data_IF_320264227636
#
_entry.id   IF_320264227636
#
_cell.length_a   1.000
_cell.length_b   1.000
_cell.length_c   1.000
_cell.angle_alpha   90.00
_cell.angle_beta   90.00
_cell.angle_gamma   90.00
#
_symmetry.space_group_name_H-M   'P 1'
#
loop_
_entity.id
_entity.type
_entity.pdbx_description
1 polymer ?
#
# COMPACT_ATOMS: atom_id res chain seq x y z
N UNK A 1 0.75 6.30 -17.84
CA UNK A 1 0.18 7.80 -17.79
C UNK A 1 1.29 8.68 -16.76
N UNK A 2 1.71 9.79 -16.90
CA UNK A 2 2.52 10.35 -16.34
C UNK A 2 2.35 11.33 -16.07
N UNK A 3 1.96 11.86 -14.46
CA UNK A 3 1.29 13.32 -14.18
C UNK A 3 2.09 13.87 -12.93
N UNK A 4 2.79 15.14 -13.27
CA UNK A 4 3.42 16.19 -12.74
C UNK A 4 2.69 16.98 -11.97
N UNK A 5 3.20 17.22 -10.12
CA UNK A 5 2.62 18.12 -9.62
C UNK A 5 3.81 18.50 -8.93
N UNK A 6 2.99 19.82 -7.86
CA UNK A 6 3.69 20.71 -7.51
C UNK A 6 2.88 21.13 -6.29
N UNK A 7 3.61 20.33 -5.32
CA UNK A 7 3.02 20.45 -3.82
C UNK A 7 3.23 22.13 -3.62
N UNK A 8 2.15 23.12 -2.88
CA UNK A 8 2.73 24.21 -2.86
C UNK A 8 2.43 24.27 -1.17
N UNK A 9 3.47 25.14 -0.62
CA UNK A 9 3.81 25.15 0.84
C UNK A 9 2.35 25.56 1.69
N UNK A 10 1.57 26.36 1.19
CA UNK A 10 0.22 26.48 1.63
C UNK A 10 -0.74 25.18 1.58
N UNK A 11 -0.71 24.00 0.63
CA UNK A 11 -1.12 23.05 0.93
C UNK A 11 -2.19 22.21 -0.49
N UNK A 12 -2.15 23.23 -1.36
CA UNK A 12 -2.81 22.57 -3.05
C UNK A 12 -1.75 22.13 -3.32
N UNK A 13 -2.06 21.20 -4.43
CA UNK A 13 -1.68 20.56 -5.42
C UNK A 13 -1.38 20.97 -6.60
N UNK A 14 -1.06 21.26 -7.42
CA UNK A 14 -1.28 21.65 -9.09
C UNK A 14 -0.63 20.29 -10.22
N UNK A 15 -1.19 20.77 -11.33
CA UNK A 15 -0.47 20.19 -12.21
C UNK A 15 0.60 20.65 -12.66
N UNK A 16 1.56 20.86 -13.31
CA UNK A 16 2.77 21.44 -13.56
C UNK A 16 3.58 20.65 -14.50
N UNK A 17 4.60 21.56 -14.62
CA UNK A 17 5.71 21.31 -15.80
C UNK A 17 6.76 20.29 -15.24
N UNK A 18 8.14 19.33 -15.69
CA UNK A 18 8.78 18.54 -15.18
C UNK A 18 10.00 19.56 -13.93
N UNK A 19 9.90 20.52 -14.76
CA UNK A 19 11.12 21.58 -14.12
C UNK A 19 10.81 22.20 -12.60
N UNK A 20 9.45 22.17 -12.53
CA UNK A 20 8.39 22.63 -10.79
C UNK A 20 7.85 21.49 -10.44
N UNK A 21 8.14 20.18 -10.77
CA UNK A 21 7.05 18.93 -10.10
C UNK A 21 8.18 18.63 -8.68
N UNK A 22 7.85 18.53 -7.72
CA UNK A 22 8.22 18.00 -6.18
C UNK A 22 7.51 16.50 -6.54
N UNK A 23 6.98 15.76 -7.33
CA UNK A 23 5.80 15.12 -7.41
C UNK A 23 5.27 14.30 -8.56
N UNK A 24 5.89 13.30 -8.88
CA UNK A 24 5.77 12.24 -9.95
C UNK A 24 5.49 10.90 -10.29
N UNK A 25 3.50 11.22 -10.30
CA UNK A 25 2.55 10.30 -10.43
C UNK A 25 2.53 9.19 -11.87
N UNK A 26 2.97 7.81 -11.51
CA UNK A 26 3.07 7.46 -12.99
C UNK A 26 1.96 6.19 -12.85
N UNK A 27 0.67 6.09 -13.38
CA UNK A 27 -0.07 5.29 -13.31
C UNK A 27 -0.18 4.26 -14.79
N UNK A 28 -0.31 2.93 -14.18
CA UNK A 28 -0.41 2.17 -15.21
C UNK A 28 0.67 2.17 -16.54
N UNK A 29 2.10 2.32 -16.37
CA UNK A 29 3.43 2.66 -17.29
C UNK A 29 3.46 1.81 -18.46
N UNK A 30 3.84 2.90 -19.54
CA UNK A 30 3.73 1.75 -20.59
C UNK A 30 5.56 1.44 -20.42
N UNK A 31 6.26 0.71 -20.90
CA UNK A 31 7.67 0.49 -20.76
C UNK A 31 8.88 1.72 -21.42
N UNK A 32 7.91 2.51 -22.44
CA UNK A 32 8.88 3.45 -23.00
C UNK A 32 9.09 4.60 -21.70
N UNK A 33 7.60 4.85 -21.08
CA UNK A 33 7.09 5.93 -19.95
C UNK A 33 8.33 5.66 -19.28
N UNK A 34 8.45 4.45 -19.01
CA UNK A 34 9.51 3.79 -17.52
C UNK A 34 10.60 4.39 -17.81
N UNK A 35 11.27 3.57 -19.15
CA UNK A 35 13.00 3.94 -19.55
C UNK A 35 12.90 5.82 -19.89
N UNK A 36 12.36 6.05 -20.39
CA UNK A 36 12.44 7.69 -19.90
C UNK A 36 12.54 8.33 -18.67
N UNK A 37 11.59 8.01 -18.03
CA UNK A 37 12.15 8.54 -16.52
C UNK A 37 13.72 7.77 -15.55
N UNK A 38 13.46 6.61 -16.50
CA UNK A 38 15.25 6.07 -16.02
C UNK A 38 16.13 6.72 -16.64
N UNK A 39 16.20 7.21 -17.82
CA UNK A 39 17.54 8.18 -18.34
C UNK A 39 17.23 9.00 -17.85
N UNK A 40 16.19 10.18 -17.47
CA UNK A 40 15.91 11.11 -17.00
C UNK A 40 16.61 11.23 -15.98
N UNK A 41 16.31 10.56 -14.52
CA UNK A 41 16.08 10.97 -13.52
C UNK A 41 17.86 9.73 -12.88
N UNK A 42 18.70 9.43 -13.50
CA UNK A 42 19.59 8.17 -13.43
C UNK A 42 19.22 6.86 -12.91
N UNK A 43 17.70 6.45 -12.73
CA UNK A 43 17.24 5.80 -11.87
C UNK A 43 17.71 3.63 -12.55
N UNK A 44 18.43 3.41 -11.32
CA UNK A 44 18.81 1.83 -11.62
C UNK A 44 17.78 1.17 -12.17
N UNK A 45 18.27 -0.08 -13.75
CA UNK A 45 17.00 -0.86 -14.61
C UNK A 45 16.83 -1.66 -13.25
N UNK A 46 17.49 -2.07 -12.05
CA UNK A 46 16.63 -3.20 -11.29
C UNK A 46 15.37 -1.96 -11.17
N UNK A 47 14.93 -0.56 -10.58
CA UNK A 47 13.71 -0.49 -10.00
C UNK A 47 12.87 -0.40 -11.15
N UNK A 48 13.33 -0.44 -12.52
CA UNK A 48 12.04 -0.39 -13.43
C UNK A 48 11.90 -1.76 -13.57
N UNK A 49 12.75 -3.08 -13.08
CA UNK A 49 12.27 -4.18 -12.97
C UNK A 49 11.16 -4.26 -11.86
N UNK A 50 11.62 -3.90 -10.63
CA UNK A 50 11.18 -3.75 -9.46
C UNK A 50 9.48 -3.10 -9.49
N UNK A 51 9.45 -2.11 -10.34
CA UNK A 51 8.16 -1.34 -10.73
C UNK A 51 7.37 -2.07 -11.67
N UNK A 52 7.78 -3.22 -12.30
CA UNK A 52 6.69 -4.05 -13.34
C UNK A 52 6.84 -5.40 -12.68
N UNK A 53 7.47 -5.57 -11.74
CA UNK A 53 6.95 -7.15 -11.02
C UNK A 53 5.85 -7.09 -10.14
N UNK A 54 5.11 -7.51 -10.23
CA UNK A 54 3.02 -7.92 -9.81
C UNK A 54 3.47 -8.44 -8.80
N UNK A 55 4.80 -9.48 -8.06
CA UNK A 55 4.69 -10.32 -6.94
C UNK A 55 6.23 -9.57 -6.46
N UNK A 56 6.65 -8.60 -6.65
CA UNK A 56 7.82 -7.91 -5.98
C UNK A 56 7.29 -7.56 -4.72
N UNK A 57 8.11 -7.82 -3.27
CA UNK A 57 7.73 -7.60 -1.95
C UNK A 57 8.48 -6.49 -1.57
N UNK A 58 7.78 -6.14 -0.29
CA UNK A 58 7.99 -4.72 0.21
C UNK A 58 9.30 -4.63 0.60
N UNK A 59 10.22 -3.92 0.40
CA UNK A 59 11.48 -3.26 0.82
C UNK A 59 12.03 -1.94 0.23
N UNK A 60 13.07 -1.85 0.50
CA UNK A 60 13.87 -0.41 0.50
C UNK A 60 15.48 -0.79 0.08
N UNK A 61 16.16 0.44 -0.69
CA UNK A 61 17.13 0.20 -1.19
C UNK A 61 17.90 1.90 -1.06
N UNK A 62 19.04 2.09 -1.72
CA UNK A 62 20.07 3.37 -1.44
C UNK A 62 19.52 4.11 -0.02
N UNK A 63 19.34 3.82 1.18
CA UNK A 63 19.25 4.30 2.47
C UNK A 63 20.61 4.80 2.75
N UNK A 64 21.94 4.05 2.35
CA UNK A 64 22.81 4.70 3.09
C UNK A 64 23.94 5.80 1.97
N UNK A 65 23.94 7.20 2.88
CA UNK A 65 25.16 8.23 2.31
C UNK A 65 25.80 7.90 1.55
N UNK A 66 26.48 6.99 1.36
CA UNK A 66 27.04 6.08 0.29
C UNK A 66 26.60 5.87 -0.96
N UNK A 67 25.48 5.39 -0.54
CA UNK A 67 24.87 5.16 -2.11
C UNK A 67 24.73 6.49 -3.31
N UNK A 68 25.27 6.29 -3.73
CA UNK A 68 25.42 6.82 -5.09
C UNK A 68 23.78 6.32 -6.01
N UNK A 69 22.58 5.84 -5.41
CA UNK A 69 21.48 6.04 -6.10
C UNK A 69 20.55 6.27 -5.69
N UNK A 70 19.51 6.77 -6.23
CA UNK A 70 18.13 7.01 -5.62
C UNK A 70 17.83 6.04 -4.83
N UNK A 71 16.84 7.00 -3.73
CA UNK A 71 15.99 5.82 -2.75
C UNK A 71 15.33 5.11 -3.17
N UNK A 72 14.73 3.97 -2.84
CA UNK A 72 13.60 2.81 -3.44
C UNK A 72 12.73 2.09 -1.99
N UNK A 73 11.68 2.50 -1.99
CA UNK A 73 10.95 2.11 -1.56
C UNK A 73 9.68 1.36 -2.27
N UNK A 74 9.77 -0.20 -2.10
CA UNK A 74 8.60 -1.05 -2.55
C UNK A 74 7.58 -1.44 -1.20
N UNK A 75 6.23 -0.86 -2.03
CA UNK A 75 5.54 -1.31 -1.15
C UNK A 75 4.30 -1.92 -1.55
N UNK A 76 3.44 -2.43 -0.54
CA UNK A 76 1.72 -3.14 -0.98
C UNK A 76 0.75 -2.41 -0.72
N UNK A 77 -0.02 -2.54 -1.54
CA UNK A 77 -1.52 -1.91 -1.04
C UNK A 77 -2.85 -3.01 -1.29
N UNK A 78 -4.12 -2.79 -0.78
CA UNK A 78 -5.04 -3.17 -0.98
C UNK A 78 -5.90 -3.26 -2.10
N UNK A 79 -6.43 -3.86 -2.82
CA UNK A 79 -7.63 -4.29 -4.59
C UNK A 79 -8.58 -4.98 -4.05
N UNK A 80 -9.74 -4.36 -4.33
CA UNK A 80 -10.43 -4.98 -4.02
C UNK A 80 -10.54 -6.26 -5.52
N UNK A 81 -10.86 -7.17 -5.50
CA UNK A 81 -10.82 -8.34 -6.51
C UNK A 81 -12.18 -8.87 -6.57
N UNK A 82 -12.21 -10.03 -7.28
CA UNK A 82 -13.31 -10.71 -7.70
C UNK A 82 -13.26 -12.23 -7.21
N UNK A 83 -13.35 -13.24 -6.05
CA UNK A 83 -12.99 -14.26 -5.74
C UNK A 83 -13.62 -15.50 -7.68
N UNK A 84 -12.82 -16.38 -7.66
CA UNK A 84 -13.24 -17.57 -8.72
C UNK A 84 -15.08 -17.87 -8.86
N UNK A 85 -15.05 -17.34 -7.41
CA UNK A 85 -17.12 -18.50 -6.55
C UNK A 85 -17.48 -17.02 -7.39
N UNK A 86 -17.22 -16.03 -7.25
CA UNK A 86 -18.04 -14.51 -8.02
C UNK A 86 -17.97 -13.67 -6.34
N UNK A 87 -17.67 -13.97 -5.49
CA UNK A 87 -17.72 -13.24 -4.18
C UNK A 87 -16.33 -12.36 -3.99
N UNK A 88 -16.86 -11.24 -3.65
CA UNK A 88 -15.94 -9.77 -3.47
C UNK A 88 -14.73 -10.79 -2.31
N UNK A 89 -13.11 -9.99 -3.01
CA UNK A 89 -11.83 -10.43 -2.15
C UNK A 89 -10.96 -9.37 -2.28
N UNK A 90 -10.23 -9.26 -1.28
CA UNK A 90 -9.06 -8.37 -1.26
C UNK A 90 -8.06 -9.29 -2.03
N UNK A 91 -7.15 -8.72 -2.73
CA UNK A 91 -5.60 -9.19 -3.24
C UNK A 91 -4.78 -7.90 -2.70
N UNK A 92 -3.29 -8.00 -2.95
CA UNK A 92 -2.37 -6.63 -2.90
C UNK A 92 -1.61 -6.41 -4.03
N UNK A 93 -1.06 -5.51 -4.68
CA UNK A 93 -0.31 -4.96 -5.68
C UNK A 93 0.91 -4.21 -5.21
N UNK A 94 1.66 -4.30 -5.99
CA UNK A 94 2.75 -3.62 -5.31
C UNK A 94 2.82 -2.30 -6.04
N UNK A 95 3.33 -0.89 -5.16
CA UNK A 95 3.62 0.36 -5.15
C UNK A 95 5.42 0.19 -5.52
N UNK A 96 6.03 1.08 -6.25
CA UNK A 96 7.47 1.57 -6.06
C UNK A 96 6.81 3.06 -6.12
N UNK A 97 7.81 3.40 -4.96
CA UNK A 97 8.12 5.37 -4.73
C UNK A 97 9.69 4.95 -4.56
N UNK A 98 10.05 6.31 -5.12
CA UNK A 98 11.71 6.19 -5.78
C UNK A 98 11.79 7.96 -5.06
N UNK A 99 12.86 7.81 -3.90
CA UNK A 99 12.98 9.49 -4.00
C UNK A 99 14.50 9.40 -3.99
N UNK A 100 13.87 11.00 -4.57
CA UNK A 100 15.67 11.87 -5.17
C UNK A 100 15.27 13.43 -4.03
N UNK A 101 16.87 13.71 -4.50
CA UNK A 101 16.84 14.94 -3.66
C UNK A 101 15.34 16.16 -3.71
N UNK A 102 15.09 16.17 -4.68
CA UNK A 102 14.30 17.46 -4.95
C UNK A 102 12.78 16.85 -4.90
N UNK A 103 12.36 15.66 -5.67
CA UNK A 103 11.36 14.92 -6.09
C UNK A 103 10.90 13.63 -5.54
N UNK A 104 9.77 13.02 -5.56
CA UNK A 104 9.20 11.68 -5.44
C UNK A 104 8.46 11.29 -6.11
N UNK A 105 9.21 9.87 -6.83
CA UNK A 105 8.37 9.28 -7.83
C UNK A 105 7.14 8.13 -7.56
N UNK A 106 6.05 8.56 -8.10
CA UNK A 106 5.45 7.07 -7.25
C UNK A 106 4.48 6.18 -8.76
N UNK A 107 4.88 5.09 -8.32
CA UNK A 107 4.75 4.04 -9.56
C UNK A 107 3.92 2.65 -9.40
N UNK A 108 2.57 2.76 -9.74
CA UNK A 108 1.60 2.15 -9.41
C UNK A 108 0.75 1.69 -10.86
N UNK A 109 0.77 0.24 -10.77
CA UNK A 109 -0.01 -0.26 -12.19
C UNK A 109 -1.52 -0.28 -12.13
N UNK A 110 -2.06 -0.95 -10.73
CA UNK A 110 -3.52 -0.48 -10.53
C UNK A 110 -3.73 1.24 -10.01
N UNK A 111 -4.89 1.63 -10.31
CA UNK A 111 -5.09 2.93 -10.01
C UNK A 111 -5.18 3.06 -8.36
N UNK A 112 -4.77 3.58 -7.20
CA UNK A 112 -5.18 3.80 -6.29
C UNK A 112 -5.69 5.36 -5.63
N UNK A 113 -6.97 4.92 -6.10
CA UNK A 113 -8.00 6.00 -5.53
C UNK A 113 -7.60 7.33 -4.45
N UNK A 114 -7.24 6.51 -3.38
CA UNK A 114 -6.51 7.46 -2.61
C UNK A 114 -5.27 8.89 -2.77
N UNK A 115 -4.58 8.57 -3.89
CA UNK A 115 -3.61 8.92 -4.27
C UNK A 115 -4.71 10.73 -5.25
N UNK A 116 -5.97 10.65 -5.33
CA UNK A 116 -6.35 11.31 -5.54
C UNK A 116 -7.04 12.90 -4.99
N UNK A 117 -7.06 12.13 -3.95
CA UNK A 117 -7.35 12.59 -2.64
C UNK A 117 -6.55 13.50 -1.71
N UNK A 118 -5.35 13.32 -1.89
CA UNK A 118 -3.67 13.97 -1.76
C UNK A 118 -4.33 15.55 -2.08
N UNK A 119 -4.36 15.66 -3.34
CA UNK A 119 -4.33 16.90 -3.89
C UNK A 119 -5.61 17.66 -3.23
N UNK A 120 -6.66 17.48 -2.29
CA UNK A 120 -7.13 18.42 -1.13
C UNK A 120 -6.38 18.43 0.35
N UNK A 121 -4.98 17.77 0.39
CA UNK A 121 -4.56 17.63 1.53
C UNK A 121 -3.68 19.15 1.66
N UNK A 122 -3.31 19.00 2.88
CA UNK A 122 -2.14 20.00 3.25
C UNK A 122 -0.57 19.51 3.25
N UNK A 123 -0.43 18.88 2.10
CA UNK A 123 1.23 18.01 1.91
C UNK A 123 2.46 19.10 2.04
N UNK A 124 3.42 18.28 2.59
CA UNK A 124 4.93 19.04 2.46
C UNK A 124 5.38 19.36 0.99
N UNK A 125 6.14 20.30 0.73
CA UNK A 125 7.28 19.73 -0.43
C UNK A 125 7.92 19.36 0.03
N UNK A 126 8.60 19.10 0.90
CA UNK A 126 9.85 18.17 0.93
C UNK A 126 9.95 16.77 1.03
N UNK A 127 10.54 16.33 0.19
CA UNK A 127 10.47 14.65 -0.53
C UNK A 127 10.34 13.97 0.41
N UNK A 128 11.19 14.05 1.56
CA UNK A 128 11.27 13.32 2.64
C UNK A 128 9.90 12.76 3.52
N UNK A 129 9.40 14.62 4.17
CA UNK A 129 8.32 14.36 4.10
C UNK A 129 6.73 14.38 3.56
N UNK A 130 7.15 14.04 2.82
CA UNK A 130 6.21 13.81 1.19
C UNK A 130 6.34 12.38 1.07
N UNK A 131 7.35 11.87 1.35
CA UNK A 131 7.36 10.20 1.25
C UNK A 131 6.59 9.34 2.52
N UNK A 132 6.77 10.22 3.45
CA UNK A 132 6.29 9.38 4.45
C UNK A 132 4.41 9.85 4.71
N UNK A 133 4.14 10.94 4.36
CA UNK A 133 3.22 10.71 3.72
C UNK A 133 2.00 10.05 3.09
N UNK A 134 2.76 9.68 1.40
CA UNK A 134 2.64 8.53 1.03
C UNK A 134 2.67 7.36 1.31
N UNK A 135 3.51 7.21 2.14
CA UNK A 135 3.86 5.80 3.16
C UNK A 135 2.44 5.56 3.80
N UNK A 136 2.10 6.73 4.78
CA UNK A 136 1.22 6.57 5.31
C UNK A 136 -0.23 6.30 5.01
N UNK A 137 0.04 6.80 3.94
CA UNK A 137 -1.76 6.96 2.91
C UNK A 137 -1.75 5.40 2.53
N UNK A 138 -1.00 4.96 1.95
CA UNK A 138 -1.06 4.09 1.23
C UNK A 138 -0.79 2.23 2.28
N UNK A 139 -0.38 2.56 3.41
CA UNK A 139 -0.60 1.97 5.32
C UNK A 139 -1.66 1.55 5.22
N UNK A 140 -2.21 2.89 5.54
CA UNK A 140 -3.67 3.18 5.68
C UNK A 140 -4.94 2.49 5.13
N UNK A 141 -4.38 2.21 3.72
CA UNK A 141 -5.65 1.37 2.52
C UNK A 141 -6.05 0.18 3.29
N UNK A 142 -5.20 -0.87 4.34
CA UNK A 142 -5.35 -2.12 4.53
C UNK A 142 -5.91 -1.45 6.16
N UNK A 143 -5.75 -0.36 6.65
CA UNK A 143 -7.31 -0.27 7.98
C UNK A 143 -8.41 -0.10 7.39
N UNK A 144 -8.90 0.62 6.03
CA UNK A 144 -9.68 0.87 5.76
C UNK A 144 -10.75 -0.56 5.14
N UNK A 145 -9.75 -1.00 4.25
CA UNK A 145 -9.97 -2.62 3.46
C UNK A 145 -10.47 -3.21 4.96
N UNK A 146 -9.87 -3.41 6.17
CA UNK A 146 -10.18 -4.25 7.11
C UNK A 146 -11.39 -3.76 7.67
N UNK A 147 -12.13 -2.23 8.32
CA UNK A 147 -12.81 -2.11 8.27
C UNK A 147 -14.01 -2.40 7.74
N UNK A 148 -13.93 -2.45 6.25
CA UNK A 148 -15.34 -3.40 5.09
C UNK A 148 -14.94 -4.82 5.73
N UNK A 149 -14.23 -5.46 5.75
CA UNK A 149 -14.09 -6.64 5.84
C UNK A 149 -14.60 -7.15 7.19
N UNK A 150 -14.07 -6.41 8.07
CA UNK A 150 -15.24 -6.72 9.65
C UNK A 150 -16.84 -7.00 9.57
N UNK A 151 -17.10 -5.43 8.95
CA UNK A 151 -18.34 -5.15 8.65
C UNK A 151 -19.28 -6.62 7.76
N UNK A 152 -18.45 -6.98 7.10
CA UNK A 152 -19.01 -7.88 6.23
C UNK A 152 -19.10 -9.49 7.18
N UNK A 153 -18.02 -9.19 8.04
CA UNK A 153 -18.06 -10.37 8.99
C UNK A 153 -18.88 -10.38 10.12
N UNK A 154 -19.22 -9.46 10.66
CA UNK A 154 -20.81 -8.97 11.23
C UNK A 154 -21.83 -9.54 10.98
N UNK A 155 -22.05 -9.24 9.38
CA UNK A 155 -23.02 -9.68 8.33
C UNK A 155 -23.41 -10.83 8.44
N UNK A 156 -21.85 -11.88 8.05
CA UNK A 156 -22.07 -13.56 7.74
C UNK A 156 -22.71 -13.36 9.49
N UNK A 157 -22.20 -13.34 10.70
CA UNK A 157 -22.61 -13.73 12.06
C UNK A 157 -23.72 -13.67 12.49
N UNK A 158 -24.40 -12.22 11.97
CA UNK A 158 -25.90 -12.01 12.27
C UNK A 158 -27.34 -13.08 11.12
N UNK A 159 -26.25 -13.52 10.03
CA UNK A 159 -27.23 -14.55 9.29
C UNK A 159 -26.56 -15.77 10.06
N UNK A 160 -25.94 -16.65 10.27
CA UNK A 160 -25.56 -18.01 11.15
C UNK A 160 -26.69 -18.74 11.55
N UNK A 161 -28.13 -18.27 11.85
CA UNK A 161 -29.20 -18.75 12.30
C UNK A 161 -30.85 -19.26 11.30
N UNK A 162 -30.28 -18.40 9.99
CA UNK A 162 -31.55 -18.48 9.18
C UNK A 162 -31.63 -19.41 7.76
N UNK A 163 -30.70 -20.36 7.48
CA UNK A 163 -30.15 -21.11 6.96
C UNK A 163 -28.86 -20.80 5.93
N UNK A 164 -27.46 -21.48 6.73
CA UNK A 164 -26.19 -21.02 5.98
C UNK A 164 -26.45 -22.27 4.78
N UNK A 165 -25.72 -21.54 4.13
CA UNK A 165 -25.65 -22.44 2.39
C UNK A 165 -24.30 -22.38 2.35
N UNK A 166 -23.89 -23.19 0.80
CA UNK A 166 -22.54 -23.45 0.26
C UNK A 166 -22.56 -21.87 -0.49
N UNK A 167 -22.93 -20.57 -0.86
CA UNK A 167 -22.53 -19.45 -0.76
C UNK A 167 -21.94 -18.66 0.33
N UNK A 168 -22.42 -19.23 1.79
CA UNK A 168 -21.46 -18.35 2.88
C UNK A 168 -20.11 -19.36 2.77
N UNK A 169 -20.05 -20.29 2.54
CA UNK A 169 -18.48 -20.79 2.69
C UNK A 169 -17.55 -20.44 1.37
N UNK A 170 -18.14 -20.11 0.47
CA UNK A 170 -17.87 -19.50 -0.65
C UNK A 170 -17.44 -17.88 -0.31
N UNK A 171 -18.09 -17.35 0.45
CA UNK A 171 -17.12 -15.89 0.86
C UNK A 171 -16.33 -16.04 1.75
N UNK A 172 -16.29 -16.85 2.57
CA UNK A 172 -15.68 -17.04 3.54
C UNK A 172 -14.66 -17.22 3.32
N UNK A 173 -14.43 -18.17 2.01
CA UNK A 173 -13.08 -18.55 1.51
C UNK A 173 -12.38 -17.59 1.11
N UNK A 174 -13.04 -16.53 0.27
CA UNK A 174 -12.83 -15.46 -0.59
C UNK A 174 -12.39 -14.20 0.70
N UNK A 175 -12.74 -13.79 1.95
CA UNK A 175 -12.43 -13.25 2.70
C UNK A 175 -11.24 -13.68 3.21
N UNK A 176 -11.06 -15.19 3.80
CA UNK A 176 -10.20 -15.94 4.43
C UNK A 176 -8.69 -16.02 3.29
N UNK A 177 -8.60 -15.54 2.28
CA UNK A 177 -7.92 -15.77 0.93
C UNK A 177 -7.33 -14.02 0.88
N UNK A 178 -8.09 -13.12 1.35
CA UNK A 178 -7.78 -11.83 1.12
C UNK A 178 -6.81 -11.40 2.31
N UNK A 179 -7.60 -11.83 3.38
CA UNK A 179 -6.71 -12.07 5.04
C UNK A 179 -5.06 -12.52 4.69
N UNK A 180 -5.15 -13.75 4.10
CA UNK A 180 -3.81 -14.28 4.04
C UNK A 180 -2.68 -13.19 2.97
N UNK A 181 -2.92 -12.12 2.36
CA UNK A 181 -2.61 -11.43 1.54
C UNK A 181 -2.52 -10.18 2.24
N UNK A 182 -3.02 -9.85 3.08
CA UNK A 182 -2.94 -8.84 4.00
C UNK A 182 -2.05 -8.64 5.20
N UNK A 183 -1.97 -10.23 5.71
CA UNK A 183 -0.65 -10.52 6.58
C UNK A 183 0.61 -10.52 6.09
N UNK A 184 0.41 -11.26 4.69
CA UNK A 184 2.01 -11.06 3.99
C UNK A 184 2.78 -9.86 3.78
N UNK A 185 1.42 -9.20 3.26
CA UNK A 185 1.98 -7.62 2.79
C UNK A 185 2.36 -6.76 4.05
N UNK A 186 1.70 -6.61 5.55
CA UNK A 186 1.91 -6.03 6.49
C UNK A 186 3.04 -6.76 7.13
N UNK A 187 3.46 -7.83 6.85
CA UNK A 187 4.37 -7.89 7.97
C UNK A 187 5.79 -7.84 6.93
N UNK A 188 6.00 -8.00 5.53
CA UNK A 188 6.64 -7.09 5.06
C UNK A 188 7.03 -5.53 5.19
N UNK A 189 5.52 -4.80 4.95
CA UNK A 189 5.48 -3.28 5.43
C UNK A 189 6.29 -3.19 6.95
N UNK A 190 6.12 -4.03 7.40
CA UNK A 190 6.91 -3.67 9.51
C UNK A 190 8.21 -4.02 9.12
N UNK A 191 8.55 -5.04 8.02
CA UNK A 191 10.17 -5.11 8.08
C UNK A 191 10.72 -3.78 7.27
N UNK A 192 10.66 -3.17 6.30
CA UNK A 192 10.11 -2.39 5.27
C UNK A 192 10.15 -0.56 6.60
N UNK A 193 9.58 -0.67 7.49
CA UNK A 193 9.95 -0.06 8.21
C UNK A 193 10.88 0.28 9.29
N UNK A 194 11.53 -1.13 9.52
CA UNK A 194 12.70 -0.96 10.43
C UNK A 194 14.00 -0.54 9.96
N UNK A 195 13.72 -1.02 8.04
CA UNK A 195 14.74 -0.69 7.43
C UNK A 195 14.60 0.92 7.03
N UNK A 196 13.64 1.40 6.83
CA UNK A 196 13.99 2.85 6.81
C UNK A 196 14.27 3.93 8.05
N UNK A 197 13.92 2.86 9.39
CA UNK A 197 14.30 3.92 10.86
C UNK A 197 15.58 3.71 11.01
N UNK A 198 16.54 2.61 10.51
CA UNK A 198 17.53 2.30 10.56
C UNK A 198 19.02 3.09 9.41
N UNK A 199 18.00 3.34 8.08
CA UNK A 199 18.71 4.51 7.49
C UNK A 199 19.45 5.67 7.81
N UNK A 200 20.49 5.99 7.24
CA UNK A 200 20.72 6.64 7.77
C UNK A 200 21.15 8.69 6.89
N UNK A 201 20.32 7.94 5.62
CA UNK A 201 20.50 9.38 4.47
C UNK A 201 19.25 10.26 4.71
N UNK A 202 17.76 9.48 4.49
CA UNK A 202 16.32 10.56 4.13
C UNK A 202 15.86 10.69 5.74
N UNK A 203 15.53 10.26 6.71
CA UNK A 203 14.84 9.30 7.70
C UNK A 203 15.37 9.64 9.07
N UNK A 204 16.47 10.78 9.32
CA UNK A 204 17.59 10.63 10.39
C UNK A 204 17.48 11.89 11.11
N UNK A 205 16.53 12.04 11.28
CA UNK A 205 15.84 13.71 12.03
C UNK A 205 14.85 12.92 12.67
N UNK A 206 15.02 13.58 14.24
CA UNK A 206 13.63 13.03 15.13
C UNK A 206 12.27 13.62 15.25
N UNK A 207 11.98 14.40 13.96
CA UNK A 207 10.63 15.01 13.21
C UNK A 207 10.01 13.57 12.47
N UNK A 208 10.99 12.98 11.33
CA UNK A 208 11.07 12.02 10.67
C UNK A 208 10.95 11.01 11.09
N UNK A 209 11.51 10.64 12.43
CA UNK A 209 11.41 9.50 13.05
C UNK A 209 10.13 9.21 13.84
N UNK A 210 9.61 10.18 14.48
CA UNK A 210 8.59 10.78 15.02
C UNK A 210 7.15 10.32 13.66
N UNK A 211 7.13 10.58 12.65
CA UNK A 211 6.30 10.44 11.85
C UNK A 211 6.26 9.08 11.10
N UNK A 212 7.52 8.65 11.57
CA UNK A 212 7.29 6.88 10.64
C UNK A 212 6.83 6.13 11.95
N UNK A 213 7.38 6.56 13.12
CA UNK A 213 6.97 5.65 14.01
C UNK A 213 4.61 6.08 13.65
N UNK A 214 3.95 7.14 13.64
CA UNK A 214 2.80 7.05 13.37
C UNK A 214 2.55 6.10 12.51
N UNK A 215 3.24 5.66 11.44
CA UNK A 215 3.08 5.06 10.06
C UNK A 215 3.38 3.62 10.71
N UNK A 216 4.08 3.22 11.68
CA UNK A 216 4.32 2.24 12.50
C UNK A 216 3.23 1.23 12.97
N UNK A 217 2.44 2.43 13.69
CA UNK A 217 1.46 2.21 14.48
C UNK A 217 0.49 1.75 13.95
N UNK A 218 -0.21 2.30 12.47
CA UNK A 218 -1.05 2.23 11.62
C UNK A 218 -0.88 0.68 10.75
N UNK A 219 0.44 0.19 10.42
CA UNK A 219 0.69 -1.24 10.65
C UNK A 219 0.45 -2.49 11.33
N UNK A 220 0.87 -1.46 12.66
CA UNK A 220 0.63 -2.79 13.86
C UNK A 220 -1.18 -2.91 14.15
N UNK A 221 -1.82 -1.80 13.87
CA UNK A 221 -3.18 -1.78 13.89
C UNK A 221 -4.13 -2.99 13.35
N UNK A 222 -3.24 -2.51 11.94
CA UNK A 222 -3.99 -3.65 10.94
C UNK A 222 -3.55 -4.91 10.74
N UNK A 223 -2.38 -5.06 11.64
CA UNK A 223 -2.12 -6.78 11.77
C UNK A 223 -3.14 -7.11 12.85
N UNK A 224 -2.94 -6.07 13.92
CA UNK A 224 -3.97 -6.84 14.79
C UNK A 224 -5.26 -6.98 14.54
N UNK A 225 -5.95 -6.31 13.22
CA UNK A 225 -7.52 -6.18 12.67
C UNK A 225 -6.94 -7.82 11.83
N UNK A 226 -5.96 -7.77 11.08
CA UNK A 226 -5.99 -9.45 10.45
C UNK A 226 -6.31 -9.98 11.22
N UNK A 227 -5.50 -10.50 11.98
CA UNK A 227 -5.69 -11.22 12.92
C UNK A 227 -6.63 -11.28 13.79
N UNK A 228 -7.42 -10.60 14.43
CA UNK A 228 -8.44 -11.41 15.31
C UNK A 228 -10.09 -11.58 13.69
N UNK A 229 -10.11 -10.71 12.72
CA UNK A 229 -10.71 -11.34 11.86
C UNK A 229 -10.58 -12.82 11.22
N UNK A 230 -9.70 -13.02 11.11
CA UNK A 230 -8.89 -14.55 10.80
C UNK A 230 -9.35 -15.54 11.71
N UNK A 231 -9.43 -15.23 13.06
CA UNK A 231 -9.63 -16.20 13.96
C UNK A 231 -10.87 -16.04 14.00
N UNK A 232 -12.33 -14.99 13.97
CA UNK A 232 -13.52 -15.06 13.95
C UNK A 232 -13.89 -15.73 12.66
N UNK A 233 -13.30 -15.72 11.35
CA UNK A 233 -13.99 -16.38 10.34
C UNK A 233 -13.61 -17.50 10.22
N UNK A 234 -12.35 -18.24 11.09
CA UNK A 234 -12.37 -19.68 11.45
C UNK A 234 -12.97 -20.34 11.95
N UNK A 235 -13.80 -19.43 13.23
CA UNK A 235 -14.95 -19.86 14.15
C UNK A 235 -16.39 -20.52 13.16
N UNK A 236 -16.67 -19.15 12.29
CA UNK A 236 -17.42 -18.91 11.60
C UNK A 236 -17.59 -20.14 10.51
N UNK A 237 -16.37 -20.48 9.47
CA UNK A 237 -16.25 -21.32 8.52
C UNK A 237 -16.22 -22.80 9.12
N UNK A 238 -15.95 -22.95 10.54
CA UNK A 238 -16.17 -23.91 11.60
C UNK A 238 -17.54 -24.65 11.52
N UNK A 239 -18.24 -23.31 12.48
CA UNK A 239 -19.98 -23.43 12.32
C UNK A 239 -20.54 -23.46 11.03
N UNK A 240 -20.63 -22.50 10.39
CA UNK A 240 -21.46 -23.08 8.86
C UNK A 240 -20.99 -24.28 7.94
N UNK A 241 -19.54 -25.20 8.17
CA UNK A 241 -19.84 -26.40 7.82
C UNK A 241 -20.37 -27.33 8.93
N UNK A 242 -20.57 -27.09 10.01
CA UNK A 242 -20.96 -28.18 10.79
C UNK A 242 -22.28 -27.82 10.71
N UNK A 243 -23.45 -27.08 10.22
CA UNK A 243 -24.41 -26.88 10.20
C UNK A 243 -25.20 -27.35 8.77
N UNK A 244 -24.05 -27.19 7.57
CA UNK A 244 -24.18 -27.52 6.14
C UNK A 244 -24.20 -29.13 6.18
N UNK A 245 -23.60 -29.57 6.71
CA UNK A 245 -23.12 -31.05 6.64
C UNK A 245 -24.09 -31.70 7.69
N UNK A 246 -25.45 -30.99 8.10
CA UNK A 246 -26.45 -32.09 8.64
C UNK A 246 -27.55 -31.79 8.32
#
# INVERSE_FOLDING_TARGET
>A
MITRYQIQPRGNMQVTTDDQANWIRVSAPLPQELQTLATTYGLPATYLAAATDQHENARVEGLNPADQVPGLIVLRYPVETTSETGFDQYNTVPMTMILLNDRVITITHDPLQAFDDLAQQKLSPKPEEFALEVLWLVLHQFVIAMDKLNDETKQIERSLGKAAKNTQLYQLMAMQKGLVFFDAALDHSGTLLKALRDGERFFNTNGYLRRLHDVEVEVVEAQTMVRITEKLLTQYSTAVSAIVSN
#
